data_IF_440106246724
#
_entry.id   IF_440106246724
#
_cell.length_a   1.000
_cell.length_b   1.000
_cell.length_c   1.000
_cell.angle_alpha   90.00
_cell.angle_beta   90.00
_cell.angle_gamma   90.00
#
_symmetry.space_group_name_H-M   'P 1'
#
loop_
_entity.id
_entity.type
_entity.pdbx_description
1 polymer ?
#
# COMPACT_ATOMS: atom_id res chain seq x y z
N UNK A 1 15.45 2.90 11.05
CA UNK A 1 16.26 3.21 9.85
C UNK A 1 14.77 4.30 9.01
N UNK A 2 13.61 4.06 9.16
CA UNK A 2 12.67 5.29 8.72
C UNK A 2 12.30 4.14 7.45
N UNK A 3 11.99 3.01 7.58
CA UNK A 3 11.56 2.13 6.22
C UNK A 3 10.42 1.86 6.35
N UNK A 4 9.57 1.70 5.24
CA UNK A 4 8.44 0.95 5.78
C UNK A 4 8.32 -0.47 5.97
N UNK A 5 7.65 -0.42 7.33
CA UNK A 5 7.62 -2.24 7.29
C UNK A 5 6.42 -2.66 7.27
N UNK A 6 5.58 -3.86 6.79
CA UNK A 6 4.45 -4.49 6.73
C UNK A 6 3.93 -5.06 8.06
N UNK A 7 3.60 -4.06 8.40
CA UNK A 7 2.53 -4.55 9.70
C UNK A 7 1.31 -5.63 9.40
N UNK A 8 0.80 -5.53 8.15
CA UNK A 8 -0.32 -6.64 7.50
C UNK A 8 0.19 -7.47 6.13
N UNK A 9 -0.39 -8.85 6.28
CA UNK A 9 -0.18 -9.29 4.46
C UNK A 9 -1.11 -8.55 3.67
N UNK A 10 -0.68 -8.36 2.34
CA UNK A 10 -1.13 -7.59 1.54
C UNK A 10 -2.31 -8.97 0.89
N UNK A 11 -3.42 -7.86 0.44
CA UNK A 11 -4.97 -8.60 0.58
C UNK A 11 -5.86 -7.55 -0.26
N UNK A 12 -6.93 -8.60 -1.13
CA UNK A 12 -7.59 -7.64 -1.08
C UNK A 12 -9.04 -7.18 -0.40
N UNK A 13 -9.87 -5.93 -0.26
CA UNK A 13 -10.52 -6.00 0.64
C UNK A 13 -11.24 -5.01 0.23
N UNK A 14 -12.44 -4.72 0.46
CA UNK A 14 -13.58 -4.09 0.80
C UNK A 14 -12.73 -2.63 1.72
N UNK A 15 -13.49 -1.04 1.24
CA UNK A 15 -12.62 -0.02 1.43
C UNK A 15 -13.71 0.05 2.89
N UNK A 16 -14.61 -0.36 2.84
CA UNK A 16 -15.93 0.01 3.91
C UNK A 16 -15.33 -0.80 4.59
N UNK A 17 -14.95 -2.03 4.78
CA UNK A 17 -14.57 -2.44 5.77
C UNK A 17 -13.19 -2.53 6.65
N UNK A 18 -12.57 -2.12 5.45
CA UNK A 18 -11.07 -1.48 5.73
C UNK A 18 -10.81 -0.02 6.77
N UNK A 19 -11.60 0.23 6.35
CA UNK A 19 -12.11 1.77 6.94
C UNK A 19 -12.71 1.93 8.62
N UNK A 20 -13.14 0.90 8.50
CA UNK A 20 -14.48 0.06 9.65
C UNK A 20 -13.21 -0.57 10.49
N UNK A 21 -12.05 -1.11 10.07
CA UNK A 21 -10.87 -1.65 10.99
C UNK A 21 -9.96 -0.83 11.33
N UNK A 22 -10.23 0.65 11.01
CA UNK A 22 -8.88 1.40 11.40
C UNK A 22 -9.27 2.42 11.65
N UNK A 23 -10.66 2.74 12.61
CA UNK A 23 -11.44 3.87 13.06
C UNK A 23 -10.39 4.31 14.34
N UNK A 24 -9.30 3.51 14.74
CA UNK A 24 -8.59 4.42 16.02
C UNK A 24 -7.33 4.82 15.51
N UNK A 25 -6.96 4.73 14.51
CA UNK A 25 -5.50 4.39 14.01
C UNK A 25 -5.01 5.96 12.99
N UNK A 26 -3.91 6.53 13.13
CA UNK A 26 -4.04 8.12 12.16
C UNK A 26 -3.37 7.24 11.13
N UNK A 27 -3.83 7.15 10.01
CA UNK A 27 -3.59 6.30 8.96
C UNK A 27 -3.58 7.52 7.59
N UNK A 28 -2.54 7.30 7.26
CA UNK A 28 -2.64 7.66 5.39
C UNK A 28 -2.36 6.96 4.43
N UNK A 29 -3.36 7.56 3.94
CA UNK A 29 -4.26 6.64 2.35
C UNK A 29 -3.16 7.54 1.54
N UNK A 30 -2.32 6.04 0.46
CA UNK A 30 -1.30 6.22 -0.22
C UNK A 30 -2.11 5.35 -1.51
N UNK A 31 -1.35 5.65 -3.28
CA UNK A 31 -1.84 5.37 -4.11
C UNK A 31 -3.51 5.50 -4.64
N UNK A 32 -3.57 5.13 -5.94
CA UNK A 32 -4.63 5.26 -6.67
C UNK A 32 -6.46 5.53 -6.49
N UNK A 33 -6.46 4.10 -5.45
CA UNK A 33 -7.62 3.62 -4.88
C UNK A 33 -7.97 4.35 -3.80
N UNK A 34 -6.91 5.44 -2.88
CA UNK A 34 -7.54 6.20 -2.07
C UNK A 34 -8.11 7.61 -2.65
N UNK A 35 -8.13 7.87 -3.59
CA UNK A 35 -8.19 8.70 -4.70
C UNK A 35 -9.36 8.42 -5.18
N UNK A 36 -9.15 7.28 -5.75
CA UNK A 36 -10.84 6.85 -6.19
C UNK A 36 -12.12 6.55 -4.98
N UNK A 37 -11.99 6.27 -3.85
CA UNK A 37 -12.65 6.21 -2.81
C UNK A 37 -12.40 7.04 -1.78
N UNK A 38 -11.71 7.94 -1.93
CA UNK A 38 -11.66 9.29 -1.39
C UNK A 38 -12.82 9.46 -0.13
N UNK A 39 -14.06 9.40 -0.94
CA UNK A 39 -15.46 10.49 -0.19
C UNK A 39 -15.85 8.82 0.47
N UNK A 40 -15.88 7.67 0.37
CA UNK A 40 -16.35 6.54 1.37
C UNK A 40 -15.00 6.35 2.42
N UNK A 41 -13.74 6.75 2.64
CA UNK A 41 -13.06 7.09 3.18
C UNK A 41 -13.20 8.15 3.97
N UNK A 42 -13.67 9.58 3.70
CA UNK A 42 -14.39 10.04 4.56
C UNK A 42 -15.31 9.99 5.31
N UNK A 43 -16.39 9.51 4.60
CA UNK A 43 -17.39 9.66 5.59
C UNK A 43 -17.63 8.63 6.40
N UNK A 44 -17.05 7.37 6.61
CA UNK A 44 -17.03 6.13 7.15
C UNK A 44 -15.86 6.15 8.37
N UNK A 45 -14.92 7.15 7.91
CA UNK A 45 -14.38 7.98 9.28
C UNK A 45 -12.98 7.36 9.57
N UNK A 46 -12.18 8.52 9.69
CA UNK A 46 -10.91 8.23 10.60
C UNK A 46 -11.03 9.64 11.28
N UNK A 47 -11.06 10.29 12.36
CA UNK A 47 -11.03 11.28 12.74
C UNK A 47 -9.85 12.27 12.84
N UNK A 48 -8.74 11.23 12.20
CA UNK A 48 -6.99 12.28 11.79
C UNK A 48 -6.60 11.42 10.65
N UNK A 49 -6.85 11.67 9.30
CA UNK A 49 -6.37 11.07 8.03
C UNK A 49 -6.00 12.13 7.45
N UNK A 50 -4.43 12.17 6.79
CA UNK A 50 -4.07 13.27 5.95
C UNK A 50 -4.04 12.30 4.35
N UNK A 51 -5.34 12.61 3.36
CA UNK A 51 -5.23 12.36 2.22
C UNK A 51 -3.68 13.37 1.18
N UNK A 52 -2.84 12.56 1.08
CA UNK A 52 -1.66 12.98 0.65
C UNK A 52 -1.69 13.30 -0.69
N UNK A 53 -1.00 14.49 -0.62
CA UNK A 53 -1.25 15.06 -2.33
C UNK A 53 -0.85 14.28 -3.74
N UNK A 54 -1.86 14.32 -4.68
CA UNK A 54 -1.87 13.18 -5.78
C UNK A 54 -0.28 12.82 -6.36
N UNK A 55 0.52 13.61 -6.10
CA UNK A 55 1.90 13.25 -6.65
C UNK A 55 2.58 11.69 -5.73
N UNK A 56 2.06 11.24 -4.25
CA UNK A 56 1.97 10.52 -3.33
C UNK A 56 1.50 9.29 -3.92
N UNK A 57 0.47 8.94 -4.43
CA UNK A 57 -0.81 8.61 -5.16
C UNK A 57 0.09 7.59 -6.13
N UNK A 58 1.21 7.92 -6.82
CA UNK A 58 1.74 7.05 -7.89
C UNK A 58 2.32 6.48 -7.44
N UNK A 59 3.30 5.70 -8.11
CA UNK A 59 4.31 4.49 -7.78
C UNK A 59 5.48 5.16 -8.97
N UNK A 60 6.34 5.59 -8.27
CA UNK A 60 8.00 6.23 -8.40
C UNK A 60 9.09 5.53 -8.76
N UNK A 61 9.47 5.28 -10.12
CA UNK A 61 11.09 4.24 -9.73
C UNK A 61 11.89 5.11 -8.52
N UNK A 62 11.72 6.28 -8.05
CA UNK A 62 12.65 6.26 -7.31
C UNK A 62 12.71 5.45 -5.86
N UNK A 63 11.18 5.48 -5.74
CA UNK A 63 11.32 4.71 -4.64
C UNK A 63 11.61 3.56 -4.40
N UNK A 64 11.28 2.80 -5.63
CA UNK A 64 11.44 1.75 -5.92
C UNK A 64 12.84 1.36 -5.46
N UNK A 65 13.87 2.22 -6.48
CA UNK A 65 15.40 2.10 -6.27
C UNK A 65 15.31 2.21 -4.56
N UNK A 66 14.88 3.05 -3.72
CA UNK A 66 15.30 3.12 -2.61
C UNK A 66 15.28 1.78 -1.81
N UNK A 67 13.68 1.36 -1.90
CA UNK A 67 13.65 0.05 -1.25
C UNK A 67 14.48 -0.90 -1.73
N UNK A 68 14.87 -0.90 -2.88
CA UNK A 68 15.58 -1.93 -3.48
C UNK A 68 17.21 -1.81 -3.08
N UNK A 69 17.76 -0.89 -3.33
CA UNK A 69 19.03 -0.49 -2.71
C UNK A 69 19.02 -0.62 -0.97
N UNK A 70 18.08 -0.45 -0.46
CA UNK A 70 18.49 -0.96 1.07
C UNK A 70 18.51 -2.27 1.33
N UNK A 71 16.95 -3.04 0.78
CA UNK A 71 17.13 -4.69 0.76
C UNK A 71 18.39 -5.16 0.39
N UNK A 72 19.12 -4.68 -0.49
CA UNK A 72 20.32 -5.02 -1.49
C UNK A 72 21.70 -5.25 -0.20
N UNK A 73 21.38 -3.60 0.72
CA UNK A 73 22.51 -3.70 1.71
C UNK A 73 22.30 -4.56 2.54
N UNK A 74 21.43 -5.36 2.97
CA UNK A 74 20.44 -6.03 4.08
C UNK A 74 20.91 -7.65 3.46
N UNK A 75 21.21 -7.87 2.15
CA UNK A 75 22.02 -8.95 1.77
C UNK A 75 20.48 -9.79 0.89
N UNK A 76 19.40 -8.95 0.68
CA UNK A 76 18.01 -9.50 0.24
C UNK A 76 18.30 -9.17 -1.56
N UNK A 77 18.14 -10.32 -2.17
CA UNK A 77 18.09 -10.24 -3.09
C UNK A 77 17.63 -11.31 -3.94
N UNK A 78 16.62 -11.58 -5.13
CA UNK A 78 16.03 -12.25 -5.95
C UNK A 78 16.76 -12.52 -6.94
N UNK A 79 16.35 -14.15 -6.99
CA UNK A 79 16.97 -14.66 -8.79
C UNK A 79 16.30 -14.44 -9.60
N UNK A 80 16.23 -13.62 -10.80
CA UNK A 80 15.66 -13.89 -11.53
C UNK A 80 14.50 -14.42 -12.49
N UNK A 81 15.75 -15.97 -12.25
CA UNK A 81 14.66 -17.18 -12.90
C UNK A 81 13.88 -18.15 -12.05
N UNK A 82 13.89 -17.46 -10.65
CA UNK A 82 12.88 -18.05 -10.09
C UNK A 82 12.12 -16.65 -9.08
N UNK A 83 11.95 -15.42 -9.36
CA UNK A 83 11.10 -14.55 -9.06
C UNK A 83 9.59 -14.58 -9.96
N UNK A 84 9.02 -14.31 -8.80
CA UNK A 84 7.11 -14.83 -9.08
C UNK A 84 6.44 -13.35 -8.66
N UNK A 85 5.87 -12.59 -9.39
CA UNK A 85 4.88 -11.56 -9.20
C UNK A 85 4.35 -11.79 -8.02
N UNK A 86 4.03 -11.02 -6.74
CA UNK A 86 3.16 -12.06 -5.64
C UNK A 86 1.59 -11.06 -6.39
N UNK A 87 0.86 -11.53 -7.31
CA UNK A 87 -0.15 -10.65 -7.80
C UNK A 87 -1.31 -11.09 -6.65
N UNK A 88 -2.06 -9.89 -6.22
CA UNK A 88 -3.31 -9.87 -5.18
C UNK A 88 -4.65 -10.48 -6.14
N UNK A 89 -4.66 -10.52 -7.34
CA UNK A 89 -5.91 -10.69 -8.04
C UNK A 89 -6.23 -12.20 -7.72
N UNK A 90 -7.38 -12.55 -7.39
CA UNK A 90 -7.76 -14.08 -7.86
C UNK A 90 -7.55 -14.56 -9.28
N UNK A 91 -7.10 -15.66 -9.52
CA UNK A 91 -7.23 -15.95 -10.18
C UNK A 91 -8.06 -17.10 -10.92
N UNK A 92 -9.38 -16.17 -11.24
CA UNK A 92 -10.75 -16.57 -11.86
C UNK A 92 -11.94 -16.12 -10.95
N UNK A 93 -12.79 -15.74 -11.11
CA UNK A 93 -14.10 -15.86 -12.50
C UNK A 93 -14.50 -13.91 -12.71
N UNK A 94 -15.08 -14.02 -13.87
CA UNK A 94 -15.94 -12.78 -14.27
C UNK A 94 -16.97 -13.14 -13.89
#
# INVERSE_FOLDING_TARGET
>A
DGLPEAVAPDRLTDIGFLVKTLVDEEVDFVGEAAVLYQKQIFEEGVRRFVLQPCRCCRLNASAVGLIGFHRYQDGRTEDPLTFSPRYLRPTGTP
#
